data_IF_046990842016
#
_entry.id   IF_046990842016
#
_cell.length_a   1.000
_cell.length_b   1.000
_cell.length_c   1.000
_cell.angle_alpha   90.00
_cell.angle_beta   90.00
_cell.angle_gamma   90.00
#
_symmetry.space_group_name_H-M   'P 1'
#
loop_
_entity.id
_entity.type
_entity.pdbx_description
1 polymer ?
#
# COMPACT_ATOMS: atom_id res chain seq x y z
N UNK A 1 -9.48 -14.55 -9.50
CA UNK A 1 -10.44 -14.17 -7.92
C UNK A 1 -9.08 -15.56 -6.81
N UNK A 2 -9.19 -14.56 -5.75
CA UNK A 2 -8.74 -15.25 -4.56
C UNK A 2 -9.82 -15.96 -3.78
N UNK A 3 -9.56 -17.24 -3.66
CA UNK A 3 -10.15 -18.43 -2.87
C UNK A 3 -9.96 -18.33 -1.56
N UNK A 4 -10.79 -17.71 -0.36
CA UNK A 4 -10.25 -17.86 1.12
C UNK A 4 -11.50 -18.62 1.54
N UNK A 5 -11.16 -19.07 2.49
CA UNK A 5 -11.77 -19.86 3.70
C UNK A 5 -11.77 -18.50 4.90
N UNK A 6 -13.26 -18.17 5.43
CA UNK A 6 -13.45 -17.23 6.24
C UNK A 6 -14.14 -17.90 6.95
N UNK A 7 -13.48 -17.81 8.84
CA UNK A 7 -14.15 -17.76 10.25
C UNK A 7 -14.40 -16.85 11.15
N UNK A 8 -16.17 -16.24 11.83
CA UNK A 8 -16.27 -15.46 12.00
C UNK A 8 -16.78 -15.85 13.40
N UNK A 9 -16.21 -15.14 14.66
CA UNK A 9 -16.90 -15.37 15.92
C UNK A 9 -17.16 -14.13 16.51
N UNK A 10 -18.22 -14.16 17.79
CA UNK A 10 -18.43 -13.13 18.22
C UNK A 10 -19.49 -13.00 19.58
N UNK A 11 -19.50 -12.16 20.43
CA UNK A 11 -20.73 -12.44 21.40
C UNK A 11 -21.53 -11.16 20.97
N UNK A 12 -23.15 -11.38 20.85
CA UNK A 12 -24.01 -10.53 21.03
C UNK A 12 -24.51 -10.54 22.35
N UNK A 13 -24.30 -8.99 22.48
CA UNK A 13 -24.93 -8.69 23.88
C UNK A 13 -25.79 -7.44 23.80
N UNK A 14 -26.55 -6.73 25.13
CA UNK A 14 -27.39 -5.36 25.16
C UNK A 14 -28.81 -5.74 25.15
N UNK A 15 -29.08 -4.59 24.99
CA UNK A 15 -30.81 -4.17 24.88
C UNK A 15 -31.32 -4.25 23.62
N UNK A 16 -32.15 -4.50 22.97
CA UNK A 16 -32.94 -3.90 21.49
C UNK A 16 -32.71 -2.17 21.31
N UNK A 17 -32.25 -2.25 20.57
CA UNK A 17 -31.73 -0.70 20.31
C UNK A 17 -30.45 -0.14 20.60
N UNK A 18 -29.51 -1.01 21.31
CA UNK A 18 -28.70 -0.78 21.77
C UNK A 18 -27.63 -2.13 22.25
N UNK A 19 -28.03 -3.02 20.86
CA UNK A 19 -26.84 -4.63 20.64
C UNK A 19 -25.66 -4.32 20.20
N UNK A 20 -24.56 -4.98 21.02
CA UNK A 20 -23.12 -4.74 20.35
C UNK A 20 -22.89 -6.19 19.89
N UNK A 21 -21.59 -6.11 19.24
CA UNK A 21 -21.06 -7.18 18.79
C UNK A 21 -19.86 -7.47 19.53
N UNK A 22 -19.60 -7.71 20.59
CA UNK A 22 -17.71 -8.06 21.73
C UNK A 22 -17.53 -8.93 21.09
N UNK A 23 -16.27 -9.05 21.35
CA UNK A 23 -15.26 -10.19 21.13
C UNK A 23 -14.90 -10.89 19.34
N UNK A 24 -15.55 -9.92 18.51
CA UNK A 24 -15.14 -10.26 17.54
C UNK A 24 -13.87 -10.49 16.95
N UNK A 25 -14.14 -11.91 16.52
CA UNK A 25 -12.76 -12.22 15.40
C UNK A 25 -12.86 -12.75 14.64
N UNK A 26 -12.34 -12.06 13.27
CA UNK A 26 -12.83 -12.77 12.07
C UNK A 26 -11.31 -13.10 11.35
N UNK A 27 -11.11 -14.26 10.98
CA UNK A 27 -9.54 -14.49 10.48
C UNK A 27 -10.10 -15.28 8.57
N UNK A 28 -9.43 -14.83 7.72
CA UNK A 28 -9.75 -15.46 6.37
C UNK A 28 -8.08 -15.17 6.19
N UNK A 29 -8.44 -16.30 5.15
CA UNK A 29 -7.13 -17.22 5.17
C UNK A 29 -6.73 -17.77 3.32
N UNK A 30 -6.39 -17.12 2.69
CA UNK A 30 -5.87 -17.71 1.35
C UNK A 30 -4.80 -18.56 1.25
N UNK A 31 -4.22 -18.93 0.59
CA UNK A 31 -2.52 -19.56 0.13
C UNK A 31 -1.77 -18.95 -0.31
N UNK A 32 -1.90 -17.25 -0.59
CA UNK A 32 -1.23 -15.91 -0.22
C UNK A 32 -1.59 -14.85 0.44
N UNK A 33 -2.67 -14.67 1.32
CA UNK A 33 -3.26 -13.78 2.18
C UNK A 33 -3.45 -14.44 3.35
N UNK A 34 -3.42 -13.53 4.23
CA UNK A 34 -4.22 -13.99 5.86
C UNK A 34 -4.64 -12.16 6.36
N UNK A 35 -6.02 -12.42 6.66
CA UNK A 35 -6.42 -11.05 7.01
C UNK A 35 -7.05 -11.42 8.04
N UNK A 36 -6.83 -10.87 9.75
CA UNK A 36 -7.54 -11.28 11.24
C UNK A 36 -8.02 -10.20 11.27
N UNK A 37 -9.53 -10.02 11.86
CA UNK A 37 -10.18 -8.78 12.18
C UNK A 37 -10.24 -8.79 13.62
N UNK A 38 -10.35 -8.36 14.47
CA UNK A 38 -10.59 -8.12 16.17
C UNK A 38 -10.92 -6.86 17.01
N UNK A 39 -12.32 -7.17 17.14
CA UNK A 39 -12.77 -5.95 18.46
C UNK A 39 -14.35 -5.85 18.43
N UNK A 40 -14.80 -4.97 18.75
CA UNK A 40 -15.70 -4.69 19.00
C UNK A 40 -17.14 -3.64 17.46
N UNK A 41 -18.30 -3.79 17.42
CA UNK A 41 -19.06 -3.37 17.04
C UNK A 41 -20.34 -2.70 17.87
N UNK A 42 -20.92 -1.28 17.67
CA UNK A 42 -21.83 -1.02 18.38
C UNK A 42 -21.91 0.22 18.61
N UNK A 43 -23.09 0.57 18.99
CA UNK A 43 -24.37 -0.15 19.22
C UNK A 43 -24.84 -0.46 17.48
N UNK A 44 -25.34 -1.70 17.29
CA UNK A 44 -25.77 -1.97 16.05
C UNK A 44 -27.19 -1.39 16.28
N UNK A 45 -26.91 -0.40 14.91
CA UNK A 45 -28.66 0.78 14.70
C UNK A 45 -28.11 1.45 13.56
N UNK A 46 -28.68 3.02 14.02
CA UNK A 46 -28.42 4.39 12.74
C UNK A 46 -26.89 4.55 12.96
N UNK A 47 -26.32 4.30 14.49
CA UNK A 47 -25.01 4.79 15.32
C UNK A 47 -24.26 3.87 15.13
N UNK A 48 -24.28 2.99 14.08
CA UNK A 48 -22.82 1.86 14.46
C UNK A 48 -21.15 2.43 14.43
N UNK A 49 -20.72 2.38 15.40
CA UNK A 49 -19.53 2.32 15.45
C UNK A 49 -18.48 0.97 15.10
N UNK A 50 -17.33 1.06 14.93
CA UNK A 50 -16.43 0.29 14.35
C UNK A 50 -15.35 0.36 15.45
N UNK A 51 -14.79 -0.07 15.96
CA UNK A 51 -13.49 -0.61 17.28
C UNK A 51 -13.18 -1.81 16.78
N UNK A 52 -12.80 -1.55 15.61
CA UNK A 52 -11.85 -2.85 15.37
C UNK A 52 -10.39 -2.52 14.71
N UNK A 53 -9.91 -3.81 14.79
CA UNK A 53 -7.91 -3.85 14.43
C UNK A 53 -7.91 -5.10 13.52
N UNK A 54 -7.50 -4.64 12.36
CA UNK A 54 -6.98 -5.25 11.17
C UNK A 54 -5.49 -5.96 11.06
N UNK A 55 -5.36 -6.99 11.07
CA UNK A 55 -3.99 -7.68 10.65
C UNK A 55 -3.76 -8.10 9.34
N UNK A 56 -2.65 -7.66 8.55
CA UNK A 56 -2.88 -8.72 7.24
C UNK A 56 -1.70 -8.89 6.67
N UNK A 57 -1.52 -10.04 6.20
CA UNK A 57 -0.34 -10.37 5.17
C UNK A 57 -0.59 -11.12 4.26
N UNK A 58 0.64 -10.55 3.20
CA UNK A 58 0.35 -11.36 2.15
C UNK A 58 1.83 -11.52 1.60
N UNK A 59 1.72 -12.76 1.24
CA UNK A 59 3.44 -13.88 1.34
C UNK A 59 3.86 -12.92 -0.31
N UNK A 60 2.72 -12.61 -0.90
CA UNK A 60 3.29 -11.95 -2.39
C UNK A 60 2.52 -11.35 -3.11
N UNK A 61 3.29 -9.88 -3.20
CA UNK A 61 2.18 -8.72 -3.68
C UNK A 61 1.68 -8.93 -4.85
N UNK A 62 2.50 -9.63 -5.60
CA UNK A 62 1.92 -9.47 -7.28
C UNK A 62 0.70 -10.15 -7.24
N UNK A 63 0.56 -11.06 -5.78
CA UNK A 63 -1.30 -12.26 -6.17
C UNK A 63 -2.21 -11.02 -5.93
N UNK A 64 -1.76 -9.78 -5.81
CA UNK A 64 -3.35 -8.92 -5.06
C UNK A 64 -2.99 -8.18 -6.96
N UNK A 65 -2.26 -8.24 -7.60
CA UNK A 65 -2.36 -7.24 -9.13
C UNK A 65 -3.80 -7.72 -9.60
N UNK A 66 -4.40 -9.16 -9.77
CA UNK A 66 -5.68 -9.89 -10.54
C UNK A 66 -6.62 -9.02 -9.62
N UNK A 67 -6.69 -9.12 -8.45
CA UNK A 67 -7.76 -8.72 -7.22
C UNK A 67 -7.96 -7.17 -7.56
N UNK A 68 -6.98 -6.38 -7.78
CA UNK A 68 -6.91 -4.89 -7.57
C UNK A 68 -7.51 -4.26 -8.78
N UNK A 69 -7.05 -4.95 -10.15
CA UNK A 69 -7.17 -4.82 -11.32
C UNK A 69 -5.89 -3.70 -11.60
N UNK A 70 -5.02 -4.09 -10.89
CA UNK A 70 -3.38 -2.80 -10.47
C UNK A 70 -2.02 -4.11 -11.45
N UNK A 71 -1.20 -3.27 -12.39
CA UNK A 71 -0.26 -4.06 -12.62
C UNK A 71 0.91 -4.11 -11.29
N UNK A 72 0.78 -5.27 -11.04
CA UNK A 72 1.89 -5.93 -10.09
C UNK A 72 2.96 -6.55 -10.37
N UNK A 73 2.90 -7.20 -11.37
CA UNK A 73 3.81 -8.13 -11.46
C UNK A 73 5.11 -7.71 -11.16
N UNK A 74 5.60 -6.87 -11.17
CA UNK A 74 7.05 -6.36 -10.87
C UNK A 74 6.71 -6.67 -9.40
N UNK A 75 5.96 -6.59 -8.83
CA UNK A 75 6.84 -6.65 -7.13
C UNK A 75 6.40 -7.92 -6.70
N UNK A 76 6.74 -9.03 -7.48
CA UNK A 76 6.63 -11.02 -7.18
C UNK A 76 7.45 -10.86 -6.02
N UNK A 77 7.72 -12.36 -5.44
CA UNK A 77 8.54 -12.25 -3.97
C UNK A 77 8.67 -11.25 -3.15
N UNK A 78 7.86 -10.24 -3.30
CA UNK A 78 7.67 -9.19 -2.13
C UNK A 78 6.34 -9.70 -1.00
N UNK A 79 6.53 -9.50 -0.04
CA UNK A 79 5.71 -9.67 0.75
C UNK A 79 4.99 -8.66 1.56
N UNK A 80 4.36 -8.32 2.26
CA UNK A 80 3.70 -7.14 2.78
C UNK A 80 3.02 -7.61 3.88
N UNK A 81 2.81 -7.29 5.13
CA UNK A 81 2.35 -7.48 6.49
C UNK A 81 1.98 -5.74 7.08
N UNK A 82 0.89 -6.03 7.98
CA UNK A 82 0.70 -4.61 8.45
C UNK A 82 -0.66 -4.87 9.04
N UNK A 83 -0.67 -3.78 10.54
CA UNK A 83 -1.83 -3.57 11.47
C UNK A 83 -2.74 -2.36 11.15
N UNK A 84 -3.49 -2.45 10.83
CA UNK A 84 -4.84 -1.19 10.71
C UNK A 84 -5.84 -1.24 11.96
N UNK A 85 -6.17 -0.02 12.18
CA UNK A 85 -7.58 0.72 13.10
C UNK A 85 -8.79 0.60 11.83
N UNK A 86 -9.41 0.28 11.96
CA UNK A 86 -10.85 -0.31 11.26
C UNK A 86 -11.52 0.85 11.97
N UNK A 87 -12.25 1.61 12.02
CA UNK A 87 -13.18 2.84 12.50
C UNK A 87 -14.33 2.96 11.94
N UNK A 88 -15.42 4.09 12.08
CA UNK A 88 -16.42 4.62 11.31
C UNK A 88 -17.58 4.28 11.78
N UNK A 89 -18.31 3.99 10.78
CA UNK A 89 -19.54 3.30 10.18
C UNK A 89 -19.70 2.39 9.56
N UNK A 90 -20.84 0.99 9.52
CA UNK A 90 -21.14 0.66 8.41
C UNK A 90 -21.20 1.05 6.83
N UNK A 91 -21.66 2.80 7.08
CA UNK A 91 -21.45 3.32 5.99
C UNK A 91 -20.42 3.93 5.33
N UNK A 92 -19.65 3.98 6.13
CA UNK A 92 -18.29 5.15 6.35
C UNK A 92 -17.32 4.39 7.15
N UNK A 93 -16.56 3.56 6.53
CA UNK A 93 -15.02 3.08 7.16
C UNK A 93 -14.65 3.92 7.07
N UNK A 94 -13.22 3.73 7.80
CA UNK A 94 -12.24 4.43 7.82
C UNK A 94 -11.17 3.37 8.11
N UNK A 95 -9.78 3.61 7.72
CA UNK A 95 -8.88 2.63 7.98
C UNK A 95 -7.35 3.33 8.21
N UNK A 96 -6.68 2.90 8.77
CA UNK A 96 -5.76 3.33 9.51
C UNK A 96 -4.49 2.22 9.79
N UNK A 97 -3.47 2.31 9.16
CA UNK A 97 -2.32 1.46 9.31
C UNK A 97 -1.01 2.24 9.38
N UNK A 98 -0.96 2.05 10.97
CA UNK A 98 -0.07 3.06 11.65
C UNK A 98 1.43 2.02 11.29
N UNK A 99 1.19 0.90 10.63
CA UNK A 99 3.10 0.45 10.55
C UNK A 99 2.30 -1.21 9.70
N UNK A 100 3.20 -0.76 8.70
CA UNK A 100 3.29 -1.66 7.22
C UNK A 100 4.56 -2.67 7.14
N UNK A 101 4.96 -2.88 7.12
CA UNK A 101 6.18 -3.30 6.44
C UNK A 101 6.28 -4.21 4.95
N UNK A 102 7.47 -3.91 4.32
CA UNK A 102 7.89 -4.84 3.17
C UNK A 102 9.07 -5.53 3.22
N UNK A 103 8.93 -6.97 2.29
CA UNK A 103 10.27 -7.57 2.94
C UNK A 103 10.32 -8.72 1.40
N UNK A 104 11.52 -8.95 1.06
CA UNK A 104 11.18 -10.64 0.14
C UNK A 104 11.83 -9.45 -1.12
N UNK A 105 12.65 -10.40 -2.17
CA UNK A 105 13.19 -9.73 -3.33
C UNK A 105 13.65 -8.89 -3.46
N UNK A 106 14.92 -8.66 -2.00
CA UNK A 106 15.47 -8.04 -2.36
C UNK A 106 15.04 -6.41 -1.88
N UNK A 107 13.82 -6.40 -1.14
CA UNK A 107 13.39 -5.47 -1.07
C UNK A 107 13.55 -5.23 0.47
N UNK A 108 13.33 -4.19 1.20
CA UNK A 108 13.20 -3.94 2.71
C UNK A 108 12.18 -2.80 3.00
N UNK A 109 11.15 -2.50 3.52
CA UNK A 109 10.73 -1.06 3.87
C UNK A 109 9.58 -0.75 5.01
N UNK A 110 8.83 0.20 4.72
CA UNK A 110 7.77 0.56 5.98
C UNK A 110 6.85 1.62 5.04
N UNK A 111 5.39 1.35 5.30
CA UNK A 111 4.40 2.03 4.78
C UNK A 111 3.68 2.84 6.02
N UNK A 112 2.82 3.36 5.91
CA UNK A 112 1.47 3.67 6.35
C UNK A 112 0.47 4.58 5.52
N UNK A 113 -0.52 4.06 6.28
CA UNK A 113 -1.73 4.82 5.04
C UNK A 113 -2.72 5.37 6.05
N UNK A 114 -3.24 6.19 5.67
CA UNK A 114 -4.64 6.55 5.84
C UNK A 114 -6.04 6.87 5.33
N UNK A 115 -7.23 5.78 5.48
CA UNK A 115 -7.98 6.42 4.93
C UNK A 115 -9.08 6.63 5.62
N UNK A 116 -9.88 8.25 5.49
CA UNK A 116 -10.59 8.50 6.56
C UNK A 116 -12.24 8.12 6.11
N UNK A 117 -13.11 7.91 7.20
CA UNK A 117 -13.98 7.91 6.85
C UNK A 117 -14.95 8.60 5.54
N UNK A 118 -15.10 7.82 4.60
CA UNK A 118 -15.99 8.68 3.23
C UNK A 118 -16.91 9.71 3.95
N UNK A 119 -16.56 11.06 3.97
CA UNK A 119 -17.97 11.89 3.93
C UNK A 119 -17.18 12.97 5.42
N UNK A 120 -15.77 12.72 6.15
CA UNK A 120 -14.97 13.47 6.49
C UNK A 120 -13.79 14.67 5.16
N UNK A 121 -14.04 15.38 5.48
CA UNK A 121 -12.87 16.37 4.79
C UNK A 121 -11.57 16.58 4.62
N UNK A 122 -11.49 15.17 5.54
CA UNK A 122 -9.60 14.49 5.52
C UNK A 122 -9.22 13.94 4.03
N UNK A 123 -8.01 13.96 4.04
CA UNK A 123 -7.25 13.25 2.42
C UNK A 123 -7.02 11.98 3.00
N UNK A 124 -7.29 11.34 2.21
CA UNK A 124 -6.27 9.48 2.27
C UNK A 124 -5.50 10.00 2.31
N UNK A 125 -3.87 9.56 2.91
CA UNK A 125 -2.80 9.55 2.88
C UNK A 125 -2.22 7.95 2.69
N UNK A 126 -0.88 7.81 2.03
CA UNK A 126 -0.29 6.57 1.51
C UNK A 126 1.63 6.88 1.96
N UNK A 127 2.21 6.77 2.67
CA UNK A 127 3.31 6.60 2.40
C UNK A 127 4.07 5.55 3.24
N UNK A 128 5.51 5.22 1.62
CA UNK A 128 6.44 4.27 1.94
C UNK A 128 7.56 4.79 1.88
N UNK A 129 8.93 3.62 2.76
CA UNK A 129 9.85 4.00 2.71
C UNK A 129 10.44 2.80 2.30
N UNK A 130 11.04 2.38 1.11
CA UNK A 130 12.12 0.88 1.08
C UNK A 130 13.35 1.37 0.70
N UNK A 131 13.93 0.04 1.09
CA UNK A 131 15.33 0.25 0.20
C UNK A 131 14.96 -1.02 -0.57
N UNK A 132 16.11 -0.97 -1.45
CA UNK A 132 16.32 -1.84 -3.05
C UNK A 132 17.58 -2.36 -2.84
N UNK A 133 18.01 -3.66 -2.60
CA UNK A 133 19.25 -4.24 -2.62
C UNK A 133 20.24 -4.02 -4.02
N UNK A 134 18.75 -4.40 -5.57
CA UNK A 134 19.20 -4.54 -6.26
C UNK A 134 18.45 -4.12 -7.54
N UNK A 135 18.79 -2.68 -8.01
CA UNK A 135 17.73 -2.02 -8.93
C UNK A 135 17.51 -2.31 -9.78
N UNK A 136 18.37 -2.93 -10.65
CA UNK A 136 18.17 -3.27 -11.75
C UNK A 136 17.16 -4.46 -11.99
N UNK A 137 16.87 -5.03 -11.28
CA UNK A 137 15.46 -5.76 -11.36
C UNK A 137 14.32 -4.97 -11.80
N UNK A 138 14.24 -3.75 -11.18
CA UNK A 138 13.17 -2.91 -11.39
C UNK A 138 13.35 -1.94 -12.53
N UNK A 139 14.37 -1.85 -13.29
CA UNK A 139 14.60 -1.22 -14.23
C UNK A 139 14.94 -1.45 -15.55
N UNK A 140 14.37 -2.94 -15.31
CA UNK A 140 14.40 -4.05 -16.97
C UNK A 140 14.14 -2.91 -17.76
N UNK A 141 12.82 -2.03 -17.76
CA UNK A 141 12.27 -1.23 -18.94
C UNK A 141 13.19 -0.42 -19.67
N UNK A 142 14.26 -0.16 -18.82
CA UNK A 142 15.47 0.89 -19.35
C UNK A 142 16.39 0.14 -20.04
N UNK A 143 16.43 -1.07 -20.09
CA UNK A 143 17.48 -1.69 -21.16
C UNK A 143 18.51 -1.61 -19.89
N UNK A 144 18.93 -1.56 -18.24
CA UNK A 144 19.82 -1.76 -17.56
C UNK A 144 20.60 -3.05 -17.52
N UNK A 145 21.81 -2.61 -17.39
CA UNK A 145 22.91 -3.78 -17.10
C UNK A 145 21.91 -4.33 -16.32
N UNK A 146 22.11 -5.95 -16.57
CA UNK A 146 21.49 -7.11 -15.69
C UNK A 146 22.27 -7.71 -14.78
N UNK A 147 23.69 -7.46 -15.15
CA UNK A 147 24.86 -7.62 -13.84
C UNK A 147 24.78 -6.55 -13.09
N UNK A 148 24.32 -5.63 -12.83
CA UNK A 148 24.49 -4.18 -11.86
C UNK A 148 23.40 -4.55 -10.48
N UNK A 149 24.40 -4.56 -9.66
CA UNK A 149 23.89 -4.74 -8.26
C UNK A 149 23.89 -3.96 -7.59
N UNK A 150 23.55 -2.65 -7.34
CA UNK A 150 23.47 -1.81 -7.02
C UNK A 150 22.17 -1.43 -6.03
N UNK A 151 22.39 -0.79 -4.84
CA UNK A 151 21.02 -0.27 -4.10
C UNK A 151 20.56 0.62 -4.41
N UNK A 152 19.38 1.25 -3.88
CA UNK A 152 19.01 1.98 -4.44
C UNK A 152 17.49 2.30 -2.67
N UNK A 153 17.24 3.97 -2.30
CA UNK A 153 16.33 3.96 -1.61
C UNK A 153 15.43 4.40 -2.31
N UNK A 154 13.96 3.80 -1.68
CA UNK A 154 12.81 4.76 -2.32
C UNK A 154 11.84 5.45 -1.16
N UNK A 155 11.59 6.76 -1.28
CA UNK A 155 10.05 7.18 -0.51
C UNK A 155 9.21 7.39 -1.70
N UNK A 156 8.23 7.35 -1.05
CA UNK A 156 6.74 7.48 -2.43
C UNK A 156 5.83 7.90 -1.14
N UNK A 157 5.11 9.35 -1.31
CA UNK A 157 4.13 9.99 -0.69
C UNK A 157 2.55 10.27 -1.73
N UNK A 158 1.43 9.38 -1.45
CA UNK A 158 0.40 9.95 -2.01
C UNK A 158 -1.12 10.38 -0.98
N UNK A 159 -1.05 11.38 -1.39
CA UNK A 159 -2.31 12.40 -0.51
C UNK A 159 -3.17 12.70 -1.60
N UNK A 160 -4.55 12.14 -1.32
CA UNK A 160 -6.21 12.77 -2.23
C UNK A 160 -6.62 12.42 -1.68
N UNK A 161 -8.29 12.88 -2.00
CA UNK A 161 -9.71 12.26 -1.21
C UNK A 161 -10.09 11.30 -2.48
N UNK A 162 -10.28 10.68 -1.03
CA UNK A 162 -10.90 9.06 -1.78
C UNK A 162 -12.42 9.13 -2.87
N UNK A 163 -13.11 10.16 -2.58
CA UNK A 163 -14.21 10.89 -3.15
C UNK A 163 -13.94 10.69 -4.84
N UNK A 164 -12.93 10.95 -4.97
CA UNK A 164 -12.23 10.88 -6.91
C UNK A 164 -12.59 12.12 -7.38
N UNK A 165 -13.10 13.31 -6.39
CA UNK A 165 -13.23 14.74 -6.82
C UNK A 165 -12.15 15.79 -6.90
N UNK A 166 -10.93 14.75 -6.31
CA UNK A 166 -9.95 16.02 -6.42
C UNK A 166 -9.01 14.62 -6.67
N UNK A 167 -7.90 14.96 -7.94
CA UNK A 167 -6.73 14.55 -7.72
C UNK A 167 -5.64 14.12 -6.69
N UNK A 168 -5.13 12.83 -6.89
CA UNK A 168 -3.61 12.50 -5.89
C UNK A 168 -2.80 13.24 -5.95
N UNK A 169 -2.13 13.62 -5.14
CA UNK A 169 -0.59 14.56 -5.18
C UNK A 169 0.26 13.18 -4.92
N UNK A 170 1.06 13.29 -5.67
CA UNK A 170 1.87 11.88 -5.57
C UNK A 170 3.70 12.91 -5.79
N UNK A 171 4.56 12.36 -4.40
CA UNK A 171 5.77 12.78 -4.20
C UNK A 171 6.50 11.83 -4.40
N UNK A 172 7.42 11.31 -5.06
CA UNK A 172 8.17 10.00 -5.21
C UNK A 172 9.38 10.72 -5.32
N UNK A 173 10.37 10.12 -4.76
CA UNK A 173 11.94 10.26 -4.64
C UNK A 173 13.03 8.92 -4.54
N UNK A 174 13.90 8.91 -5.60
CA UNK A 174 14.41 7.38 -5.28
C UNK A 174 16.10 8.11 -5.44
N UNK A 175 16.68 6.97 -4.74
CA UNK A 175 18.36 7.43 -4.40
C UNK A 175 19.06 6.87 -4.60
N UNK A 176 20.14 6.21 -5.24
CA UNK A 176 21.82 5.24 -5.49
C UNK A 176 22.92 6.06 -5.26
N UNK A 177 23.57 5.03 -5.73
CA UNK A 177 25.31 6.27 -6.07
C UNK A 177 25.64 6.30 -7.65
N UNK A 178 24.71 5.99 -8.09
CA UNK A 178 24.40 6.22 -9.80
C UNK A 178 23.42 7.61 -10.00
N UNK A 179 22.56 7.66 -9.06
CA UNK A 179 21.44 9.08 -9.23
C UNK A 179 20.55 9.52 -8.40
N UNK A 180 20.46 10.65 -8.35
CA UNK A 180 18.96 11.38 -7.52
C UNK A 180 17.84 11.06 -8.43
N UNK A 181 16.55 11.03 -8.31
CA UNK A 181 15.30 11.40 -9.15
C UNK A 181 14.64 11.92 -7.66
N UNK A 182 13.29 12.66 -8.07
CA UNK A 182 12.47 13.88 -7.66
C UNK A 182 11.28 13.75 -8.71
N UNK A 183 10.17 13.09 -8.13
CA UNK A 183 9.18 13.35 -9.35
C UNK A 183 7.81 13.57 -8.23
N UNK A 184 7.61 14.65 -8.69
CA UNK A 184 6.28 15.39 -8.25
C UNK A 184 5.00 16.03 -9.19
N UNK A 185 3.97 14.88 -8.90
CA UNK A 185 3.14 15.08 -9.73
C UNK A 185 1.43 14.73 -8.90
N UNK A 186 0.61 14.44 -10.18
CA UNK A 186 -0.83 14.49 -9.83
C UNK A 186 -1.23 13.10 -10.55
N UNK A 187 -2.20 12.13 -9.56
CA UNK A 187 -2.86 11.00 -10.79
C UNK A 187 -4.51 11.87 -10.81
N UNK A 188 -5.13 11.56 -11.37
CA UNK A 188 -7.02 11.51 -11.58
C UNK A 188 -7.26 10.66 -10.82
N UNK A 189 -6.63 9.30 -10.78
CA UNK A 189 -7.61 8.03 -9.86
C UNK A 189 -6.59 6.74 -9.73
N UNK A 190 -6.79 6.48 -9.25
CA UNK A 190 -5.43 5.01 -8.65
C UNK A 190 -6.14 3.72 -10.01
N UNK A 191 -7.34 3.84 -11.05
CA UNK A 191 -7.50 3.25 -11.77
C UNK A 191 -7.43 2.76 -12.66
N UNK A 192 -6.98 1.59 -13.75
CA UNK A 192 -6.23 1.52 -14.75
C UNK A 192 -6.71 2.69 -15.80
N UNK A 193 -5.85 3.59 -16.70
CA UNK A 193 -6.14 4.34 -17.94
C UNK A 193 -6.13 5.76 -16.72
N UNK A 194 -6.44 6.05 -15.78
CA UNK A 194 -6.13 7.36 -15.10
C UNK A 194 -5.26 8.22 -15.49
N UNK A 195 -5.91 9.57 -15.96
CA UNK A 195 -4.79 10.25 -16.49
C UNK A 195 -3.33 10.82 -15.14
N UNK A 196 -2.14 10.95 -15.61
CA UNK A 196 -1.21 11.45 -14.65
C UNK A 196 -0.51 12.66 -15.48
N UNK A 197 -0.44 14.04 -14.54
CA UNK A 197 1.20 14.54 -14.63
C UNK A 197 2.17 14.75 -14.03
N UNK A 198 3.14 14.37 -13.98
CA UNK A 198 4.44 14.57 -13.55
C UNK A 198 5.64 15.42 -13.82
N UNK A 199 5.86 15.89 -13.07
CA UNK A 199 7.41 16.86 -13.57
C UNK A 199 8.78 16.20 -12.87
N UNK A 200 9.55 15.96 -13.27
CA UNK A 200 10.59 14.71 -12.62
C UNK A 200 11.87 16.12 -12.38
N UNK A 201 12.68 15.99 -12.03
CA UNK A 201 14.06 15.96 -11.45
C UNK A 201 15.17 14.97 -11.58
N UNK A 202 15.64 14.59 -12.57
CA UNK A 202 17.01 13.74 -12.48
C UNK A 202 18.25 14.91 -12.43
N UNK A 203 19.51 13.86 -11.72
CA UNK A 203 20.48 14.35 -11.33
C UNK A 203 21.30 12.75 -11.46
N UNK A 204 22.62 13.11 -12.45
CA UNK A 204 23.59 12.02 -12.41
C UNK A 204 24.20 12.56 -11.02
N UNK A 205 24.53 11.67 -10.22
CA UNK A 205 25.48 11.53 -8.74
C UNK A 205 27.09 10.98 -8.91
N UNK A 206 26.86 9.88 -10.35
CA UNK A 206 28.59 9.83 -10.39
C UNK A 206 28.18 8.96 -11.65
N UNK A 207 28.60 9.68 -12.68
CA UNK A 207 28.85 9.08 -13.89
C UNK A 207 29.46 7.25 -14.29
N UNK A 208 30.80 6.89 -13.82
CA UNK A 208 30.76 5.85 -14.06
C UNK A 208 29.67 4.46 -13.47
N UNK A 209 29.02 5.34 -12.13
CA UNK A 209 28.17 3.92 -11.70
C UNK A 209 27.23 4.26 -12.79
N UNK A 210 26.52 5.21 -13.11
CA UNK A 210 25.46 5.42 -14.01
C UNK A 210 25.81 4.60 -15.54
N UNK A 211 27.01 4.54 -16.16
CA UNK A 211 27.59 3.82 -17.01
C UNK A 211 27.55 2.59 -16.80
N UNK A 212 27.58 2.00 -15.57
CA UNK A 212 27.53 0.81 -14.74
C UNK A 212 25.76 0.25 -14.97
N UNK A 213 25.17 0.70 -14.49
CA UNK A 213 24.09 0.83 -14.18
C UNK A 213 22.76 0.92 -15.96
N UNK A 214 23.55 1.47 -16.81
CA UNK A 214 23.74 2.03 -18.10
C UNK A 214 23.67 0.66 -19.01
N UNK A 215 24.60 0.12 -18.56
CA UNK A 215 25.62 -0.76 -19.51
C UNK A 215 26.13 -0.51 -20.69
N UNK A 216 26.24 0.56 -20.74
CA UNK A 216 26.89 1.90 -21.91
C UNK A 216 27.53 2.98 -21.39
N UNK A 217 28.69 3.05 -22.02
CA UNK A 217 29.60 4.49 -21.64
C UNK A 217 28.99 5.83 -21.70
N UNK A 218 29.21 6.45 -20.80
CA UNK A 218 28.19 7.75 -20.93
C UNK A 218 29.58 8.94 -20.86
#
# INVERSE_FOLDING_TARGET
PLQAQATVSGKLSGTRGQLQLADLAVNAASAQANLELTGEIGPLGEEVELGLVAKARVSDLAALGPVLGLPLDILHDISAEGTARVFGSIDEIGLDVNRGRLNGGGVSGRFTASLPSIGQVRRSSFSLDAKIDNIARFASWLHTNPDYHGHAGISLSLVGEPSGKLPFEVRAKAQSEAFSLLLNGQLDGLAKGAGFDFHGDFERVDTAQLSKLLGQKL
#
